data_IF_784796654104
#
_entry.id   IF_784796654104
#
_cell.length_a   1.000
_cell.length_b   1.000
_cell.length_c   1.000
_cell.angle_alpha   90.00
_cell.angle_beta   90.00
_cell.angle_gamma   90.00
#
_symmetry.space_group_name_H-M   'P 1'
#
loop_
_entity.id
_entity.type
_entity.pdbx_description
1 polymer ?
#
# COMPACT_ATOMS: atom_id res chain seq x y z
N UNK A 1 28.83 15.64 1.49
CA UNK A 1 28.01 16.54 2.21
C UNK A 1 26.27 15.54 1.33
N UNK A 2 26.47 15.08 0.34
CA UNK A 2 25.30 14.52 -0.11
C UNK A 2 24.84 12.78 0.35
N UNK A 3 25.91 12.16 1.60
CA UNK A 3 25.30 11.32 2.14
C UNK A 3 24.56 11.60 3.88
N UNK A 4 24.52 13.07 4.09
CA UNK A 4 23.86 13.39 5.11
C UNK A 4 22.43 13.50 4.51
N UNK A 5 21.89 13.57 3.66
CA UNK A 5 20.81 13.94 3.02
C UNK A 5 19.53 12.77 3.05
N UNK A 6 20.45 11.62 2.25
CA UNK A 6 19.74 10.02 2.17
C UNK A 6 19.32 9.67 3.71
N UNK A 7 20.42 9.76 4.78
CA UNK A 7 20.27 8.90 5.82
C UNK A 7 19.50 9.62 7.08
N UNK A 8 19.00 11.01 6.75
CA UNK A 8 18.40 11.16 7.85
C UNK A 8 16.98 10.51 8.66
N UNK A 9 17.86 10.26 9.52
CA UNK A 9 16.42 9.48 11.15
C UNK A 9 15.33 10.55 11.45
N UNK A 10 13.98 10.06 10.76
CA UNK A 10 13.05 11.30 10.37
C UNK A 10 12.47 10.59 12.02
N UNK A 11 11.99 12.19 12.48
CA UNK A 11 11.34 12.02 13.96
C UNK A 11 10.29 11.55 13.37
N UNK A 12 9.58 11.07 14.85
CA UNK A 12 7.83 10.20 14.80
C UNK A 12 7.20 11.51 14.20
N UNK A 13 7.04 12.88 14.70
CA UNK A 13 5.99 13.88 13.69
C UNK A 13 5.97 14.12 12.52
N UNK A 14 7.54 13.59 12.18
CA UNK A 14 7.40 14.06 11.05
C UNK A 14 7.18 12.42 9.90
N UNK A 15 7.76 11.55 10.49
CA UNK A 15 6.71 10.14 10.06
C UNK A 15 5.65 10.31 9.78
N UNK A 16 4.77 10.69 11.02
CA UNK A 16 3.50 10.60 10.94
C UNK A 16 2.54 12.17 9.84
N UNK A 17 3.49 13.11 9.79
CA UNK A 17 2.86 14.16 8.86
C UNK A 17 3.45 13.49 7.35
N UNK A 18 4.19 13.16 6.95
CA UNK A 18 4.53 12.36 5.84
C UNK A 18 3.93 11.16 5.49
N UNK A 19 3.23 10.29 6.34
CA UNK A 19 1.83 9.54 6.48
C UNK A 19 0.55 9.60 5.96
N UNK A 20 0.88 10.97 6.56
CA UNK A 20 -0.97 11.71 5.93
C UNK A 20 -0.69 12.41 4.94
N UNK A 21 -0.09 13.06 4.49
CA UNK A 21 0.29 13.86 2.93
C UNK A 21 0.08 12.12 2.03
N UNK A 22 0.94 11.41 2.43
CA UNK A 22 0.85 9.19 1.65
C UNK A 22 -0.81 9.50 1.73
N UNK A 23 -1.32 9.43 2.25
CA UNK A 23 -2.65 9.01 2.45
C UNK A 23 -3.04 9.66 1.59
N UNK A 24 -3.06 10.98 1.86
CA UNK A 24 -3.51 11.91 1.13
C UNK A 24 -3.77 11.54 -0.27
N UNK A 25 -2.52 11.48 -1.12
CA UNK A 25 -1.87 11.18 -2.57
C UNK A 25 -2.50 9.50 -2.80
N UNK A 26 -2.79 8.46 -2.00
CA UNK A 26 -3.09 7.63 -2.27
C UNK A 26 -4.55 7.79 -2.10
N UNK A 27 -5.62 8.57 -0.98
CA UNK A 27 -7.01 8.49 -1.48
C UNK A 27 -7.19 9.64 -2.87
N UNK A 28 -6.49 10.51 -3.10
CA UNK A 28 -6.82 11.59 -4.69
C UNK A 28 -6.58 10.87 -5.68
N UNK A 29 -5.37 9.92 -5.66
CA UNK A 29 -5.24 8.93 -7.01
C UNK A 29 -6.42 7.82 -7.23
N UNK A 30 -7.03 7.50 -5.47
CA UNK A 30 -8.24 6.75 -5.95
C UNK A 30 -9.44 7.49 -6.38
N UNK A 31 -9.60 8.58 -6.05
CA UNK A 31 -11.05 9.18 -6.39
C UNK A 31 -10.63 9.70 -7.95
N UNK A 32 -9.26 10.40 -8.51
CA UNK A 32 -9.49 10.31 -9.64
C UNK A 32 -9.46 8.83 -10.32
N UNK A 33 -8.82 7.10 -10.19
CA UNK A 33 -9.33 6.76 -10.51
C UNK A 33 -11.08 6.24 -10.71
N UNK A 34 -11.57 6.24 -9.37
CA UNK A 34 -13.28 6.07 -9.59
C UNK A 34 -13.69 7.11 -10.77
N UNK A 35 -13.60 8.28 -10.92
CA UNK A 35 -14.24 9.40 -11.70
C UNK A 35 -13.56 8.64 -13.29
N UNK A 36 -12.30 8.73 -13.17
CA UNK A 36 -12.18 8.01 -14.94
C UNK A 36 -13.00 6.52 -15.61
N UNK A 37 -13.08 5.74 -14.08
CA UNK A 37 -13.95 4.43 -14.46
C UNK A 37 -15.44 5.01 -14.59
N UNK A 38 -16.13 5.91 -13.75
CA UNK A 38 -17.67 6.59 -13.95
C UNK A 38 -17.88 7.03 -15.44
N UNK A 39 -16.41 7.79 -16.00
CA UNK A 39 -16.88 8.22 -17.41
C UNK A 39 -16.41 7.35 -18.33
N UNK A 40 -16.35 5.85 -18.03
CA UNK A 40 -16.08 4.90 -19.01
C UNK A 40 -14.98 5.00 -19.77
N UNK A 41 -13.79 5.69 -19.24
CA UNK A 41 -12.61 5.81 -19.81
C UNK A 41 -11.91 4.86 -19.47
N UNK A 42 -11.85 4.46 -18.20
CA UNK A 42 -11.34 3.23 -17.81
C UNK A 42 -12.19 1.74 -17.89
N UNK A 43 -11.90 0.61 -18.59
CA UNK A 43 -12.45 -0.79 -18.87
C UNK A 43 -12.78 -1.37 -17.30
N UNK A 44 -13.84 -0.56 -16.96
CA UNK A 44 -14.12 -1.13 -15.17
C UNK A 44 -14.62 -2.36 -15.48
N UNK A 45 -14.60 -3.65 -14.86
CA UNK A 45 -15.49 -4.90 -14.93
C UNK A 45 -15.82 -4.58 -13.49
N UNK A 46 -16.34 -3.47 -13.62
CA UNK A 46 -17.23 -3.12 -12.49
C UNK A 46 -18.52 -4.36 -11.91
N UNK A 47 -18.85 -4.89 -13.50
CA UNK A 47 -19.89 -6.11 -12.46
C UNK A 47 -19.55 -7.01 -11.57
N UNK A 48 -18.22 -7.05 -11.18
CA UNK A 48 -17.99 -7.91 -10.11
C UNK A 48 -17.76 -7.22 -8.48
N UNK A 49 -18.40 -6.41 -8.50
CA UNK A 49 -19.02 -6.18 -6.77
C UNK A 49 -20.45 -6.21 -6.62
N UNK A 50 -20.46 -7.60 -6.61
CA UNK A 50 -22.15 -8.09 -6.15
C UNK A 50 -22.39 -7.83 -4.70
N UNK A 51 -23.82 -7.32 -4.44
CA UNK A 51 -24.13 -6.81 -3.09
C UNK A 51 -23.43 -8.00 -2.31
N UNK A 52 -23.47 -9.22 -2.20
CA UNK A 52 -22.85 -10.23 -1.62
C UNK A 52 -21.49 -9.64 -0.86
N UNK A 53 -20.87 -8.81 -1.86
CA UNK A 53 -19.23 -8.56 -1.35
C UNK A 53 -19.78 -7.43 -0.01
N UNK A 54 -20.63 -7.00 -0.25
CA UNK A 54 -21.00 -6.04 1.09
C UNK A 54 -21.56 -6.36 2.38
N UNK A 55 -21.67 -7.29 2.03
CA UNK A 55 -22.92 -8.00 3.28
C UNK A 55 -21.68 -8.91 3.91
N UNK A 56 -20.30 -9.12 3.89
CA UNK A 56 -19.43 -9.22 4.55
C UNK A 56 -19.01 -8.46 6.20
N UNK A 57 -19.26 -6.97 5.52
CA UNK A 57 -19.08 -5.93 6.14
C UNK A 57 -20.07 -5.50 7.53
N UNK A 58 -21.65 -6.18 7.59
CA UNK A 58 -22.51 -5.94 8.04
C UNK A 58 -21.90 -6.61 9.32
N UNK A 59 -20.78 -7.36 9.36
CA UNK A 59 -20.68 -8.13 10.51
C UNK A 59 -19.78 -6.84 11.47
N UNK A 60 -19.82 -7.44 13.02
CA UNK A 60 -18.95 -6.71 13.59
C UNK A 60 -18.16 -6.95 13.78
N UNK A 61 -17.02 -7.83 12.79
CA UNK A 61 -15.53 -8.39 12.86
C UNK A 61 -15.31 -7.22 11.77
N UNK A 62 -15.55 -7.00 10.47
CA UNK A 62 -15.48 -6.40 9.95
C UNK A 62 -13.96 -5.65 9.58
N UNK A 63 -13.77 -4.73 10.46
CA UNK A 63 -12.53 -3.82 10.61
C UNK A 63 -11.41 -4.70 11.14
N UNK A 64 -11.56 -5.94 11.95
CA UNK A 64 -10.61 -6.67 12.38
C UNK A 64 -10.50 -7.36 11.10
N UNK A 65 -11.23 -7.94 10.56
CA UNK A 65 -10.61 -8.75 9.11
C UNK A 65 -10.01 -7.90 8.28
N UNK A 66 -9.99 -6.22 8.17
CA UNK A 66 -9.78 -5.82 6.93
C UNK A 66 -8.45 -5.60 7.70
N UNK A 67 -8.20 -5.17 8.73
CA UNK A 67 -6.81 -5.46 9.41
C UNK A 67 -5.67 -6.10 9.01
N UNK A 68 -6.28 -7.65 9.54
CA UNK A 68 -5.58 -8.84 9.32
C UNK A 68 -4.92 -9.01 7.88
N UNK A 69 -6.36 -9.05 6.77
CA UNK A 69 -5.86 -9.06 5.62
C UNK A 69 -4.92 -7.79 4.96
N UNK A 70 -4.67 -6.56 5.69
CA UNK A 70 -3.97 -5.39 5.68
C UNK A 70 -2.50 -5.94 5.75
N UNK A 71 -2.50 -6.65 7.10
CA UNK A 71 -1.18 -7.21 7.62
C UNK A 71 -0.81 -8.10 6.91
N UNK A 72 -1.59 -9.34 6.56
CA UNK A 72 -0.87 -10.62 5.55
C UNK A 72 -0.43 -10.13 4.43
N UNK A 73 -0.80 -8.79 3.63
CA UNK A 73 -0.37 -8.40 1.95
C UNK A 73 0.64 -7.64 2.94
N UNK A 74 0.81 -6.94 3.64
CA UNK A 74 2.30 -6.28 3.78
C UNK A 74 3.32 -7.24 4.02
N UNK A 75 2.97 -8.20 5.03
CA UNK A 75 4.22 -9.21 5.35
C UNK A 75 4.68 -9.68 3.90
N UNK A 76 3.89 -10.63 3.03
CA UNK A 76 3.78 -11.34 1.90
C UNK A 76 4.61 -10.50 1.01
N UNK A 77 4.11 -8.90 0.62
CA UNK A 77 4.24 -8.22 -0.71
C UNK A 77 5.66 -7.12 -0.20
N UNK A 78 5.61 -6.97 1.19
CA UNK A 78 6.70 -5.91 1.85
C UNK A 78 8.06 -6.21 2.40
N UNK A 79 7.48 -7.13 3.33
CA UNK A 79 8.43 -7.33 4.56
C UNK A 79 9.83 -8.97 3.83
N UNK A 80 8.68 -9.98 3.51
CA UNK A 80 8.91 -11.30 3.18
C UNK A 80 9.97 -11.22 2.28
N UNK A 81 9.73 -9.75 0.44
CA UNK A 81 10.67 -10.08 -0.23
C UNK A 81 11.81 -8.96 0.11
N UNK A 82 12.08 -7.87 1.12
CA UNK A 82 12.75 -7.25 2.06
C UNK A 82 13.40 -8.48 2.84
N UNK A 83 13.09 -8.79 3.48
CA UNK A 83 13.01 -9.89 4.62
C UNK A 83 14.42 -10.99 3.74
N UNK A 84 13.97 -11.59 2.79
CA UNK A 84 14.82 -12.34 1.87
C UNK A 84 15.99 -11.81 1.30
N UNK A 85 15.93 -10.81 0.79
CA UNK A 85 16.76 -9.78 0.03
C UNK A 85 18.34 -9.74 1.07
N UNK A 86 17.77 -8.88 2.14
CA UNK A 86 18.54 -8.66 3.41
C UNK A 86 19.44 -10.04 3.97
N UNK A 87 18.75 -10.99 4.11
CA UNK A 87 19.58 -12.11 4.58
C UNK A 87 20.23 -13.52 3.12
N UNK A 88 19.89 -13.11 2.19
CA UNK A 88 20.35 -14.17 1.05
C UNK A 88 21.42 -13.21 0.01
N UNK A 89 21.87 -11.91 0.47
CA UNK A 89 22.21 -10.90 -0.23
C UNK A 89 23.44 -10.25 0.74
N UNK A 90 24.78 -10.18 0.93
CA UNK A 90 25.86 -9.42 1.51
C UNK A 90 25.96 -8.15 0.25
N UNK A 91 25.43 -7.32 1.16
CA UNK A 91 25.72 -5.41 0.20
C UNK A 91 26.86 -4.62 0.83
N UNK A 92 27.66 -4.64 -0.04
CA UNK A 92 29.19 -3.41 0.41
C UNK A 92 28.47 -1.81 1.02
N UNK A 93 28.12 -1.80 0.73
CA UNK A 93 27.17 -0.55 1.02
C UNK A 93 25.63 -0.37 1.52
N UNK A 94 25.13 0.45 2.52
CA UNK A 94 24.23 0.73 2.55
C UNK A 94 23.62 1.13 1.57
N UNK A 95 24.14 2.31 0.63
CA UNK A 95 23.51 2.37 -0.58
C UNK A 95 23.09 1.27 -1.28
N UNK A 96 23.82 0.00 -1.62
CA UNK A 96 23.54 -0.89 -2.38
C UNK A 96 22.29 -1.15 -1.82
N UNK A 97 22.52 -1.57 -0.57
CA UNK A 97 21.14 -2.25 -0.04
C UNK A 97 20.25 -1.29 -0.30
N UNK A 98 19.92 -0.12 -0.37
CA UNK A 98 18.96 0.77 -0.39
C UNK A 98 18.22 0.41 -2.15
N UNK A 99 19.14 0.68 -2.74
CA UNK A 99 18.66 0.55 -4.38
C UNK A 99 18.23 -1.08 -4.59
N UNK A 100 18.53 -1.68 -4.04
CA UNK A 100 18.36 -2.96 -3.88
C UNK A 100 17.14 -3.63 -3.22
N UNK A 101 16.56 -2.68 -2.69
CA UNK A 101 15.18 -2.88 -1.74
C UNK A 101 14.44 -1.79 -2.71
N UNK A 102 14.45 -0.80 -3.07
CA UNK A 102 13.81 -0.06 -4.05
C UNK A 102 13.38 -1.42 -5.24
N UNK A 103 14.52 -1.67 -5.97
CA UNK A 103 14.06 -2.73 -6.90
C UNK A 103 13.02 -3.78 -6.79
N UNK A 104 13.56 -4.19 -5.38
CA UNK A 104 12.26 -5.17 -5.41
C UNK A 104 11.33 -5.03 -4.97
N UNK A 105 10.89 -4.02 -4.37
CA UNK A 105 9.47 -3.20 -4.04
C UNK A 105 8.56 -2.84 -4.68
N UNK A 106 9.65 -2.40 -5.76
CA UNK A 106 9.00 -1.96 -7.26
C UNK A 106 8.51 -3.21 -8.16
N UNK A 107 9.33 -4.33 -8.00
CA UNK A 107 9.03 -5.83 -8.56
C UNK A 107 7.45 -6.18 -8.06
N UNK A 108 7.70 -6.23 -6.31
CA UNK A 108 6.22 -6.61 -5.46
C UNK A 108 5.44 -5.60 -5.48
N UNK A 109 5.61 -4.87 -5.81
CA UNK A 109 4.41 -3.54 -5.63
C UNK A 109 3.53 -4.50 -7.62
N UNK A 110 4.73 -4.20 -8.24
CA UNK A 110 3.85 -4.94 -9.84
C UNK A 110 2.93 -6.61 -9.85
N UNK A 111 4.14 -6.95 -8.85
CA UNK A 111 3.26 -8.89 -8.52
C UNK A 111 1.98 -8.13 -7.82
N UNK A 112 2.02 -7.32 -6.52
CA UNK A 112 0.51 -6.70 -5.72
C UNK A 112 -0.39 -6.23 -6.83
N UNK A 113 -0.12 -5.46 -7.91
CA UNK A 113 -1.30 -5.55 -8.59
C UNK A 113 -1.52 -6.40 -9.49
N UNK A 114 -0.77 -7.09 -10.25
CA UNK A 114 -1.33 -7.94 -10.95
C UNK A 114 -2.14 -9.29 -9.76
N UNK A 115 -1.75 -9.42 -8.77
CA UNK A 115 -2.48 -10.28 -7.86
C UNK A 115 -4.40 -10.00 -7.30
N UNK A 116 -3.96 -8.53 -7.48
CA UNK A 116 -5.65 -7.97 -7.48
C UNK A 116 -6.58 -7.91 -8.82
N UNK A 117 -5.87 -8.61 -10.00
CA UNK A 117 -7.16 -8.68 -11.11
C UNK A 117 -6.15 -8.79 -12.18
N UNK A 118 -4.94 -9.08 -12.15
CA UNK A 118 -4.22 -9.41 -14.01
C UNK A 118 -3.60 -7.69 -14.49
N UNK A 119 -3.19 -7.84 -15.49
CA UNK A 119 -2.41 -6.63 -16.00
C UNK A 119 -2.92 -5.25 -15.81
N UNK A 120 -4.60 -5.42 -15.76
CA UNK A 120 -4.72 -4.28 -15.85
C UNK A 120 -4.71 -3.42 -14.28
N UNK A 121 -5.09 -4.13 -13.37
CA UNK A 121 -4.33 -3.50 -11.78
C UNK A 121 -2.88 -3.84 -11.54
N UNK A 122 -1.86 -3.28 -12.35
CA UNK A 122 -0.71 -3.51 -12.40
C UNK A 122 -0.55 -2.10 -12.38
N UNK A 123 -1.26 -1.27 -13.15
CA UNK A 123 -1.90 0.41 -13.07
C UNK A 123 -1.96 1.19 -11.63
N UNK A 124 -3.24 0.37 -11.75
CA UNK A 124 -4.27 1.04 -10.17
C UNK A 124 -3.86 0.59 -8.95
N UNK A 125 -3.87 -0.78 -8.99
CA UNK A 125 -2.89 -1.43 -7.30
C UNK A 125 -1.61 -1.48 -7.18
N UNK A 126 -1.06 -1.31 -8.51
CA UNK A 126 0.50 -1.45 -8.26
C UNK A 126 1.29 -0.23 -8.07
N UNK A 127 0.24 0.84 -8.67
CA UNK A 127 0.86 2.12 -8.38
C UNK A 127 0.85 2.58 -6.70
N UNK A 128 -0.88 2.29 -6.29
CA UNK A 128 -0.72 2.31 -4.61
C UNK A 128 0.12 0.90 -4.08
N UNK A 129 0.81 0.16 -4.45
CA UNK A 129 1.81 -0.99 -3.73
C UNK A 129 3.33 -0.56 -3.63
N UNK A 130 3.03 0.56 -5.01
CA UNK A 130 4.44 1.55 -4.69
C UNK A 130 4.05 2.45 -3.46
N UNK A 131 3.17 3.22 -2.84
CA UNK A 131 3.29 4.16 -2.00
C UNK A 131 3.10 3.37 -0.97
N UNK A 132 2.51 2.62 -0.62
CA UNK A 132 2.80 1.67 0.61
C UNK A 132 4.33 0.82 0.69
N UNK A 133 5.04 0.77 -0.43
CA UNK A 133 6.38 0.19 -0.32
C UNK A 133 7.32 1.23 0.07
N UNK A 134 6.97 2.63 -0.21
CA UNK A 134 7.79 4.32 0.17
C UNK A 134 7.54 4.05 1.84
N UNK A 135 6.09 3.83 1.93
CA UNK A 135 5.97 4.00 3.68
C UNK A 135 6.53 3.24 4.24
N UNK A 136 6.86 1.30 3.97
CA UNK A 136 7.69 0.68 4.82
C UNK A 136 8.93 0.85 4.96
N UNK A 137 9.51 1.61 3.57
CA UNK A 137 10.80 2.23 3.32
C UNK A 137 11.49 3.17 4.28
N UNK A 138 10.56 4.11 4.57
CA UNK A 138 10.78 5.72 5.52
C UNK A 138 10.51 5.18 6.89
N UNK A 139 9.65 4.67 7.23
CA UNK A 139 9.21 3.98 8.62
C UNK A 139 9.94 3.18 9.11
N UNK A 140 10.88 2.73 8.61
CA UNK A 140 12.31 1.58 9.28
C UNK A 140 12.99 0.37 8.25
N UNK A 141 12.59 0.03 7.21
CA UNK A 141 12.55 -0.86 6.25
C UNK A 141 14.29 -0.31 5.93
N UNK A 142 14.55 0.33 5.35
CA UNK A 142 16.21 0.91 4.97
C UNK A 142 16.67 0.91 6.33
N UNK A 143 16.70 1.12 7.32
CA UNK A 143 17.61 0.63 8.79
C UNK A 143 17.36 -0.68 9.33
N UNK A 144 16.53 -1.63 8.73
CA UNK A 144 16.29 -3.14 9.11
C UNK A 144 15.44 -3.12 10.33
N UNK A 145 14.89 -1.97 11.16
CA UNK A 145 13.47 -1.87 11.82
C UNK A 145 12.42 -2.56 11.26
N UNK A 146 11.77 -3.37 10.83
CA UNK A 146 11.28 -4.31 10.28
C UNK A 146 9.61 -4.31 10.88
N UNK A 147 10.20 -4.62 12.22
CA UNK A 147 8.27 -4.60 13.17
C UNK A 147 7.74 -2.95 12.92
N UNK A 148 8.75 -2.05 12.93
CA UNK A 148 8.25 -0.60 13.14
C UNK A 148 8.09 -0.48 11.18
N UNK A 149 8.16 -1.09 10.58
CA UNK A 149 7.93 -0.76 8.78
C UNK A 149 6.89 -1.25 8.62
N UNK A 150 6.80 -2.81 8.95
CA UNK A 150 5.52 -3.49 9.00
C UNK A 150 4.42 -2.60 9.94
N UNK A 151 4.54 -2.53 10.98
CA UNK A 151 3.49 -1.70 11.93
C UNK A 151 2.85 -0.58 11.12
N UNK A 152 3.59 0.17 10.52
CA UNK A 152 3.22 1.68 10.10
C UNK A 152 2.74 1.76 8.06
N UNK A 153 3.32 0.56 8.23
CA UNK A 153 2.80 0.08 6.66
C UNK A 153 1.41 -0.64 6.53
N UNK A 154 0.76 -1.53 7.53
CA UNK A 154 -0.28 -1.86 8.39
C UNK A 154 -1.14 -1.30 8.38
N UNK A 155 -0.49 -0.07 9.49
CA UNK A 155 -1.43 0.78 9.75
C UNK A 155 -2.08 1.97 8.84
N UNK A 156 -1.19 1.87 7.42
CA UNK A 156 -1.66 3.13 6.57
C UNK A 156 -2.27 2.25 5.80
N UNK A 157 -2.03 1.25 5.14
CA UNK A 157 -2.54 -0.11 4.44
C UNK A 157 -4.34 -0.16 4.58
N UNK A 158 -5.05 -0.78 6.01
CA UNK A 158 -5.83 -0.93 6.80
C UNK A 158 -6.59 0.46 6.46
N UNK A 159 -5.71 1.65 7.10
CA UNK A 159 -6.30 3.11 6.90
C UNK A 159 -7.39 3.53 5.43
N UNK A 160 -6.21 2.99 4.24
CA UNK A 160 -6.63 3.62 3.05
C UNK A 160 -7.80 2.34 2.48
N UNK A 161 -7.73 1.14 2.92
CA UNK A 161 -8.68 -0.48 3.04
C UNK A 161 -10.22 0.68 3.13
N UNK A 162 -10.41 1.34 4.53
CA UNK A 162 -11.61 1.65 5.21
C UNK A 162 -11.95 2.78 4.59
N UNK A 163 -11.31 4.11 4.23
CA UNK A 163 -11.27 4.54 3.20
C UNK A 163 -12.19 4.65 2.15
N UNK A 164 -11.63 3.68 1.58
CA UNK A 164 -12.05 3.67 0.08
C UNK A 164 -12.98 2.55 0.50
N UNK A 165 -13.79 1.61 1.35
CA UNK A 165 -14.85 0.88 1.64
C UNK A 165 -16.00 2.14 1.83
N UNK A 166 -15.84 3.00 3.09
CA UNK A 166 -16.62 4.03 3.60
C UNK A 166 -17.13 4.82 2.34
N UNK A 167 -16.18 5.23 1.32
CA UNK A 167 -16.77 6.12 0.12
C UNK A 167 -17.22 5.10 -0.85
N UNK A 168 -17.33 4.12 -1.04
CA UNK A 168 -17.97 2.77 -2.16
C UNK A 168 -19.47 2.62 -1.39
N UNK A 169 -18.88 2.26 0.06
CA UNK A 169 -20.64 2.35 0.49
C UNK A 169 -21.46 3.28 0.85
N UNK A 170 -20.87 4.20 0.97
CA UNK A 170 -21.89 5.98 0.92
C UNK A 170 -22.22 6.33 -1.00
N UNK A 171 -21.27 5.63 -1.57
CA UNK A 171 -21.74 5.69 -3.11
C UNK A 171 -23.04 4.75 -3.06
N UNK A 172 -23.32 3.63 -2.47
CA UNK A 172 -24.42 2.83 -2.93
C UNK A 172 -25.44 3.31 -2.11
N UNK A 173 -25.07 3.57 -1.01
CA UNK A 173 -26.57 3.93 -0.14
C UNK A 173 -27.08 5.64 -0.96
N UNK A 174 -25.94 6.12 -1.42
CA UNK A 174 -26.99 7.69 -1.98
C UNK A 174 -27.87 6.96 -3.79
N UNK A 175 -27.52 5.88 -4.50
CA UNK A 175 -27.96 5.79 -5.57
C UNK A 175 -29.10 4.33 -5.45
N UNK A 176 -29.53 3.70 -4.20
CA UNK A 176 -30.47 2.99 -4.43
C UNK A 176 -31.29 3.97 -3.49
#
# INVERSE_FOLDING_TARGET
MINRLIYKEYDQDQIVGMLARLLGVAVLFSIVIAIFGHLGVLVQDVEAVSPNRYAIFDTKFAPVLVLFSALFEEIIFRFFPVFLLVICFSFRTKKHLFVAQLVVLMIASVVFGYAHGGFRHIFTQGVLGMLMSLVFILSGGKDKKFSRALFFSTLFHFAYNLIIFCTLAGLCYVSG
#
